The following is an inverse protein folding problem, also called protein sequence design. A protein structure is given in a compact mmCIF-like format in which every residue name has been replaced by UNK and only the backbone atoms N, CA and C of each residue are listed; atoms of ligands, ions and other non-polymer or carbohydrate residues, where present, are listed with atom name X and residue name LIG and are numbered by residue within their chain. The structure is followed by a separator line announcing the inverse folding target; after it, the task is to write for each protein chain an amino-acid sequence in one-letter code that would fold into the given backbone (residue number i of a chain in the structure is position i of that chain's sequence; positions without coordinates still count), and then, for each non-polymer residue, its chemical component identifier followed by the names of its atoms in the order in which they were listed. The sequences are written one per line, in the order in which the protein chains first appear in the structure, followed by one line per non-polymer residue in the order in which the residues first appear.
data_IF_990227852535
#
_entry.id   IF_990227852535
#
_cell.length_a   1.000
_cell.length_b   1.000
_cell.length_c   1.000
_cell.angle_alpha   90.00
_cell.angle_beta   90.00
_cell.angle_gamma   90.00
#
_symmetry.space_group_name_H-M   'P 1'
#
loop_
_entity.id
_entity.type
_entity.pdbx_description
1 polymer ?
#
# COMPACT_ATOMS: atom_id res chain seq x y z
N UNK A 1 9.74 13.55 24.34
CA UNK A 1 9.96 14.61 23.74
C UNK A 1 10.44 13.38 22.13
N UNK A 2 11.19 12.62 22.51
CA UNK A 2 11.68 11.26 20.91
C UNK A 2 10.27 11.17 20.06
N UNK A 3 9.91 10.28 21.10
CA UNK A 3 8.38 9.60 20.67
C UNK A 3 7.33 10.54 20.13
N UNK A 4 7.07 11.64 21.00
CA UNK A 4 5.79 12.57 20.34
C UNK A 4 6.47 13.07 19.15
N UNK A 5 7.93 13.69 18.86
CA UNK A 5 8.14 13.96 17.64
C UNK A 5 8.07 13.29 16.87
N UNK A 6 8.26 11.69 16.55
CA UNK A 6 8.02 10.35 15.36
C UNK A 6 6.67 10.65 15.63
N UNK A 7 5.57 10.42 16.22
CA UNK A 7 4.13 10.25 16.13
C UNK A 7 3.78 11.90 15.23
N UNK A 8 4.15 12.91 15.93
CA UNK A 8 3.99 13.87 14.65
C UNK A 8 3.71 14.30 13.74
N UNK A 9 5.37 13.45 13.21
CA UNK A 9 5.94 13.30 11.87
C UNK A 9 4.89 12.35 11.12
N UNK A 10 4.60 11.04 11.48
CA UNK A 10 4.29 10.16 11.11
C UNK A 10 2.27 10.77 10.87
N UNK A 11 1.71 11.38 11.70
CA UNK A 11 0.71 11.95 11.75
C UNK A 11 0.36 12.72 10.40
N UNK A 12 1.68 13.66 10.36
CA UNK A 12 1.98 14.78 9.13
C UNK A 12 1.77 14.07 7.94
N UNK A 13 2.70 12.99 7.76
CA UNK A 13 2.89 12.21 6.51
C UNK A 13 1.68 11.72 5.90
N UNK A 14 0.72 11.05 7.08
CA UNK A 14 -0.50 10.47 6.30
C UNK A 14 -1.03 11.04 5.91
N UNK A 15 -1.90 12.81 6.50
CA UNK A 15 -2.43 13.41 6.15
C UNK A 15 -2.07 14.09 4.15
N UNK A 16 -0.78 14.05 3.89
CA UNK A 16 -0.55 14.34 2.92
C UNK A 16 -0.75 13.29 1.47
N UNK A 17 -1.71 12.24 1.81
CA UNK A 17 -2.51 11.63 0.79
C UNK A 17 -2.63 12.21 -0.23
N UNK A 18 -2.05 12.22 -1.26
CA UNK A 18 -2.79 12.78 -2.77
C UNK A 18 -3.18 11.74 -3.71
N UNK A 19 -3.95 12.25 -4.60
CA UNK A 19 -4.00 10.99 -5.85
C UNK A 19 -2.96 11.34 -6.70
N UNK A 20 -2.97 9.99 -6.25
CA UNK A 20 -1.25 9.47 -7.03
C UNK A 20 -1.55 9.02 -8.20
N UNK A 21 -1.37 9.31 -9.67
CA UNK A 21 -1.24 8.72 -10.67
C UNK A 21 -0.66 7.46 -10.78
N UNK A 22 -1.30 6.30 -11.86
CA UNK A 22 -0.92 4.96 -11.42
C UNK A 22 0.43 4.79 -12.51
N UNK A 23 1.54 4.59 -11.64
CA UNK A 23 3.06 4.71 -12.10
C UNK A 23 3.59 3.88 -13.57
N UNK A 24 2.26 2.69 -13.35
CA UNK A 24 2.77 1.71 -14.23
C UNK A 24 2.43 1.66 -15.90
N UNK A 25 2.91 2.32 -16.75
CA UNK A 25 2.43 2.78 -17.93
C UNK A 25 2.04 1.12 -19.03
N UNK A 26 2.19 0.16 -18.76
CA UNK A 26 1.20 -1.06 -19.30
C UNK A 26 -0.14 -0.91 -18.62
N UNK A 27 -0.56 -0.81 -17.27
CA UNK A 27 -1.54 -0.73 -16.98
C UNK A 27 -2.36 0.51 -17.13
N UNK A 28 -1.83 1.60 -17.40
CA UNK A 28 -2.51 3.20 -17.87
C UNK A 28 -3.03 2.84 -19.15
N UNK A 29 -2.31 2.28 -20.02
CA UNK A 29 -2.52 1.90 -21.44
C UNK A 29 -3.57 0.92 -21.76
N UNK A 30 -3.38 -0.33 -20.82
CA UNK A 30 -4.31 -1.17 -21.02
C UNK A 30 -5.90 -0.71 -20.62
N UNK A 31 -5.74 0.52 -19.47
CA UNK A 31 -7.02 0.69 -18.74
C UNK A 31 -7.82 2.13 -19.77
N UNK A 32 -7.14 2.60 -20.28
CA UNK A 32 -6.93 3.51 -21.68
C UNK A 32 -8.16 2.71 -22.69
N UNK A 33 -7.99 1.24 -23.21
CA UNK A 33 -8.59 0.62 -24.06
C UNK A 33 -10.00 -0.02 -23.47
N UNK A 34 -10.34 -0.07 -22.32
CA UNK A 34 -11.46 -0.77 -21.48
C UNK A 34 -12.60 -0.19 -21.20
N UNK A 35 -12.43 1.12 -21.04
CA UNK A 35 -13.89 2.01 -21.21
C UNK A 35 -14.18 2.03 -19.70
N UNK A 36 -14.83 3.12 -19.22
CA UNK A 36 -14.88 3.22 -17.45
C UNK A 36 -15.16 1.86 -16.64
N UNK A 37 -15.92 0.80 -16.80
CA UNK A 37 -16.66 0.09 -15.54
C UNK A 37 -15.42 -0.81 -15.52
N UNK A 38 -14.72 -1.57 -16.87
CA UNK A 38 -13.14 -2.75 -16.95
C UNK A 38 -12.13 -1.75 -16.62
N UNK A 39 -11.96 -0.46 -16.89
CA UNK A 39 -11.07 -0.05 -15.72
C UNK A 39 -11.04 0.52 -14.71
N UNK A 40 -12.21 0.84 -13.92
CA UNK A 40 -12.03 0.22 -12.64
C UNK A 40 -11.92 -1.14 -12.10
N UNK A 41 -12.45 -1.84 -12.44
CA UNK A 41 -12.59 -3.19 -12.12
C UNK A 41 -10.85 -3.63 -12.50
N UNK A 42 -9.55 -2.96 -13.50
CA UNK A 42 -8.48 -3.18 -13.21
C UNK A 42 -7.79 -2.78 -12.10
N UNK A 43 -7.84 -1.31 -11.67
CA UNK A 43 -7.59 -1.02 -10.95
C UNK A 43 -7.98 -1.46 -9.38
N UNK A 44 -8.88 -1.72 -9.21
CA UNK A 44 -9.26 -2.63 -7.87
C UNK A 44 -8.32 -3.87 -7.55
N UNK A 45 -7.64 -4.56 -8.95
CA UNK A 45 -7.04 -5.71 -9.20
C UNK A 45 -5.46 -5.94 -8.90
N UNK A 46 -5.34 -4.29 -9.19
CA UNK A 46 -3.59 -3.56 -9.20
C UNK A 46 -3.40 -3.35 -7.66
N UNK A 47 -4.73 -2.99 -6.93
CA UNK A 47 -5.06 -2.48 -5.61
C UNK A 47 -4.88 -3.75 -4.57
N UNK A 48 -5.57 -4.90 -5.18
CA UNK A 48 -5.26 -6.53 -4.16
C UNK A 48 -4.12 -7.33 -4.80
N UNK A 49 -3.49 -6.79 -5.75
CA UNK A 49 -2.39 -7.97 -5.91
C UNK A 49 -1.18 -7.08 -5.31
N UNK A 50 -1.04 -5.65 -5.17
CA UNK A 50 0.00 -5.33 -4.54
C UNK A 50 -0.28 -5.50 -3.00
N UNK A 51 -1.58 -5.11 -2.11
CA UNK A 51 -1.90 -5.56 -0.50
C UNK A 51 -1.63 -7.09 -0.49
N UNK A 52 -1.66 -7.91 -1.04
CA UNK A 52 -1.37 -9.10 -0.71
C UNK A 52 0.21 -9.70 0.02
N UNK A 53 1.00 -9.08 -0.77
CA UNK A 53 2.21 -9.02 -0.72
C UNK A 53 2.51 -8.60 0.54
N UNK A 54 2.17 -7.42 0.54
CA UNK A 54 2.02 -6.45 1.95
C UNK A 54 1.86 -7.00 3.32
N UNK A 55 0.60 -7.92 2.85
CA UNK A 55 0.11 -8.42 4.05
C UNK A 55 0.69 -9.53 5.00
N UNK A 56 1.51 -10.27 3.54
CA UNK A 56 2.30 -11.63 4.05
C UNK A 56 3.31 -11.37 4.63
N UNK A 57 4.15 -10.30 4.41
CA UNK A 57 5.42 -9.69 4.77
C UNK A 57 5.25 -9.40 6.33
N UNK A 58 4.03 -7.74 6.57
CA UNK A 58 3.41 -7.94 7.45
C UNK A 58 3.25 -9.23 8.44
N UNK A 59 2.48 -9.76 8.54
CA UNK A 59 2.12 -10.91 9.18
C UNK A 59 3.82 -11.80 9.57
N UNK A 60 4.74 -12.38 8.79
CA UNK A 60 5.87 -12.77 8.86
C UNK A 60 6.61 -11.59 9.76
N UNK A 61 6.56 -10.60 9.52
CA UNK A 61 7.53 -9.84 10.25
C UNK A 61 6.68 -9.50 11.71
N UNK A 62 5.52 -9.71 11.66
CA UNK A 62 4.95 -9.85 13.18
C UNK A 62 5.17 -10.88 14.07
N UNK A 63 4.83 -12.34 13.49
CA UNK A 63 5.11 -13.77 13.83
C UNK A 63 6.86 -14.07 14.56
N UNK A 64 7.76 -13.17 13.64
CA UNK A 64 8.93 -13.39 13.91
C UNK A 64 9.60 -12.48 15.01
N UNK A 65 9.05 -11.40 14.99
CA UNK A 65 9.34 -10.37 16.26
C UNK A 65 8.55 -10.99 17.69
N UNK A 66 7.43 -11.45 17.72
CA UNK A 66 6.80 -12.08 18.54
C UNK A 66 7.68 -13.41 18.97
N UNK A 67 8.39 -14.32 18.30
CA UNK A 67 9.09 -14.93 18.31
C UNK A 67 10.42 -14.82 19.28
N UNK A 68 10.98 -13.72 18.84
CA UNK A 68 12.32 -13.30 19.62
C UNK A 68 12.29 -12.81 20.45
N UNK A 69 10.84 -12.33 20.77
CA UNK A 69 10.56 -11.70 22.14
C UNK A 69 10.50 -12.25 23.54
N UNK A 70 9.87 -13.76 23.07
CA UNK A 70 9.90 -14.77 23.96
C UNK A 70 10.93 -15.70 24.20
N UNK A 71 12.39 -15.42 23.45
CA UNK A 71 13.74 -16.25 23.29
C UNK A 71 14.42 -15.11 24.57
#
# INVERSE_FOLDING_TARGET
MKKAGLFLLTSVLMMMSGSVMAQCSLCTKTAQQLGEGPAKGLNNGILMLALTPLIIIGFLAFRWWKSNKEA
#
